data_IF_705714189199
#
_entry.id   IF_705714189199
#
_cell.length_a   1.000
_cell.length_b   1.000
_cell.length_c   1.000
_cell.angle_alpha   90.00
_cell.angle_beta   90.00
_cell.angle_gamma   90.00
#
_symmetry.space_group_name_H-M   'P 1'
#
loop_
_entity.id
_entity.type
_entity.pdbx_description
1 polymer ?
#
# COMPACT_ATOMS: atom_id res chain seq x y z
N UNK A 1 -70.44 8.94 12.01
CA UNK A 1 -69.09 9.79 12.02
C UNK A 1 -68.20 8.84 12.04
N UNK A 2 -67.56 8.83 10.92
CA UNK A 2 -66.30 8.08 10.07
C UNK A 2 -65.15 8.45 10.80
N UNK A 3 -64.58 7.96 11.72
CA UNK A 3 -62.91 8.30 12.87
C UNK A 3 -62.01 7.54 11.39
N UNK A 4 -61.26 8.28 10.69
CA UNK A 4 -60.67 7.84 9.73
C UNK A 4 -59.28 7.64 10.64
N UNK A 5 -58.81 6.89 10.83
CA UNK A 5 -57.16 6.47 11.65
C UNK A 5 -56.12 6.43 10.39
N UNK A 6 -55.33 7.72 10.38
CA UNK A 6 -54.47 8.03 9.60
C UNK A 6 -53.15 7.28 10.20
N UNK A 7 -52.76 5.76 10.07
CA UNK A 7 -51.60 5.30 9.83
C UNK A 7 -50.14 5.90 9.19
N UNK A 8 -49.47 6.53 10.50
CA UNK A 8 -47.79 7.18 10.02
C UNK A 8 -47.37 5.99 10.21
N UNK A 9 -46.99 5.68 8.37
CA UNK A 9 -45.70 4.51 8.32
C UNK A 9 -44.24 5.60 8.73
N UNK A 10 -44.13 5.05 9.81
CA UNK A 10 -42.30 5.51 10.18
C UNK A 10 -41.66 5.09 9.59
N UNK A 11 -41.66 4.97 8.64
CA UNK A 11 -40.31 4.62 7.91
C UNK A 11 -38.71 4.99 8.36
N UNK A 12 -38.82 4.09 9.38
CA UNK A 12 -36.81 4.33 10.24
C UNK A 12 -36.06 3.66 8.98
N UNK A 13 -35.41 5.26 8.53
CA UNK A 13 -34.52 5.37 7.50
C UNK A 13 -33.36 4.47 8.46
N UNK A 14 -32.57 3.61 8.52
CA UNK A 14 -31.27 3.55 9.44
C UNK A 14 -30.53 4.41 7.91
N UNK A 15 -30.02 5.55 9.13
CA UNK A 15 -29.15 6.12 8.57
C UNK A 15 -27.56 5.35 9.18
N UNK A 16 -27.02 4.11 8.47
CA UNK A 16 -26.05 3.91 8.74
C UNK A 16 -24.80 4.64 8.73
N UNK A 17 -24.60 5.42 9.66
CA UNK A 17 -23.61 7.03 9.34
C UNK A 17 -22.79 6.43 8.28
N UNK A 18 -22.08 6.65 7.33
CA UNK A 18 -20.73 6.54 6.41
C UNK A 18 -19.52 6.68 7.18
N UNK A 19 -18.50 5.79 6.91
CA UNK A 19 -17.67 5.93 7.71
C UNK A 19 -16.64 6.48 7.17
N UNK A 20 -15.79 7.89 7.99
CA UNK A 20 -14.84 8.60 7.45
C UNK A 20 -13.53 7.78 6.72
N UNK A 21 -12.72 8.35 6.02
CA UNK A 21 -11.77 7.66 5.37
C UNK A 21 -10.62 6.87 6.91
N UNK A 22 -10.68 8.16 7.77
CA UNK A 22 -9.56 7.89 8.89
C UNK A 22 -10.31 6.83 9.77
N UNK A 23 -11.44 7.02 9.59
CA UNK A 23 -12.06 5.97 11.02
C UNK A 23 -11.91 4.38 10.15
N UNK A 24 -11.96 4.10 9.21
CA UNK A 24 -12.00 3.13 7.99
C UNK A 24 -10.36 2.65 8.26
N UNK A 25 -9.83 3.29 8.11
CA UNK A 25 -7.97 3.19 7.99
C UNK A 25 -7.56 2.99 9.66
N UNK A 26 -8.23 3.74 10.24
CA UNK A 26 -7.60 3.19 12.10
C UNK A 26 -6.81 1.83 12.38
N UNK A 27 -7.88 0.90 11.94
CA UNK A 27 -7.18 -0.30 12.29
C UNK A 27 -6.07 -1.06 11.25
N UNK A 28 -5.71 -0.33 10.24
CA UNK A 28 -4.89 -0.52 9.25
C UNK A 28 -3.47 0.54 9.83
N UNK A 29 -3.87 1.21 10.80
CA UNK A 29 -2.99 2.27 11.29
C UNK A 29 -2.06 1.39 13.24
N UNK A 30 -2.92 0.00 12.91
CA UNK A 30 -2.54 -0.88 14.45
C UNK A 30 -1.41 -1.75 13.62
N UNK A 31 -0.84 -1.97 12.73
CA UNK A 31 0.58 -2.38 11.91
C UNK A 31 1.03 -1.11 11.19
N UNK A 32 0.50 -0.53 10.49
CA UNK A 32 1.38 -0.01 9.25
C UNK A 32 1.64 1.57 9.85
N UNK A 33 0.74 1.55 11.22
CA UNK A 33 1.56 3.67 11.99
C UNK A 33 2.29 3.18 12.57
N UNK A 34 2.64 1.40 13.11
CA UNK A 34 3.84 1.63 13.89
C UNK A 34 5.47 1.03 13.13
N UNK A 35 6.25 2.50 13.70
CA UNK A 35 7.17 2.32 12.69
C UNK A 35 8.14 0.88 13.21
N UNK A 36 8.64 0.23 11.77
CA UNK A 36 9.68 -0.87 12.30
C UNK A 36 8.73 -1.74 12.70
N UNK A 37 8.10 -1.92 13.22
CA UNK A 37 6.81 -3.58 12.95
C UNK A 37 7.09 -4.22 12.18
N UNK A 38 7.05 -5.56 12.98
CA UNK A 38 7.58 -6.50 12.02
C UNK A 38 6.49 -7.54 12.03
N UNK A 39 6.12 -8.14 10.91
CA UNK A 39 5.49 -9.59 10.36
C UNK A 39 6.04 -10.49 11.06
N UNK A 40 5.38 -11.79 11.73
CA UNK A 40 5.93 -12.30 12.19
C UNK A 40 6.32 -13.73 11.24
N UNK A 41 5.55 -13.81 10.56
CA UNK A 41 5.77 -15.32 9.97
C UNK A 41 5.50 -15.03 8.02
N UNK A 42 6.32 -14.46 6.99
CA UNK A 42 7.88 -14.90 7.63
C UNK A 42 8.04 -13.34 7.93
N UNK A 43 9.12 -13.33 8.81
CA UNK A 43 9.82 -12.25 9.25
C UNK A 43 10.20 -10.66 8.35
N UNK A 44 9.35 -9.70 8.67
CA UNK A 44 9.76 -8.66 7.45
C UNK A 44 9.22 -7.54 8.07
N UNK A 45 9.35 -6.10 7.69
CA UNK A 45 8.32 -4.70 8.43
C UNK A 45 7.24 -5.17 7.80
N UNK A 46 6.12 -4.39 8.26
CA UNK A 46 4.84 -3.97 7.84
C UNK A 46 5.75 -2.95 6.94
N UNK A 47 4.70 -2.89 5.43
CA UNK A 47 5.26 -1.83 4.73
C UNK A 47 4.85 -0.26 5.46
N UNK A 48 5.53 0.58 4.58
CA UNK A 48 5.30 2.19 4.92
C UNK A 48 4.02 1.82 3.88
N UNK A 49 2.72 3.09 4.05
CA UNK A 49 1.55 3.35 3.45
C UNK A 49 2.05 4.44 2.44
N UNK A 50 2.11 5.87 3.45
CA UNK A 50 2.23 7.43 3.26
C UNK A 50 3.25 7.64 2.19
N UNK A 51 2.43 8.43 1.14
CA UNK A 51 3.21 8.71 0.26
C UNK A 51 3.13 7.87 -1.20
N UNK A 52 2.57 6.71 -0.94
CA UNK A 52 2.38 6.20 -1.96
C UNK A 52 0.86 6.45 -2.88
N UNK A 53 1.02 5.72 -4.16
CA UNK A 53 -0.18 6.26 -5.00
C UNK A 53 -1.73 5.53 -4.66
N UNK A 54 -2.92 6.20 -4.85
CA UNK A 54 -3.85 5.96 -4.78
C UNK A 54 -4.21 4.46 -5.26
N UNK A 55 -3.81 4.60 -6.75
CA UNK A 55 -4.49 3.70 -7.85
C UNK A 55 -3.57 2.54 -7.05
N UNK A 56 -2.50 1.89 -6.91
CA UNK A 56 -1.99 1.16 -6.05
C UNK A 56 -1.96 0.58 -5.35
N UNK A 57 -2.66 1.35 -4.10
CA UNK A 57 -3.35 1.18 -2.83
C UNK A 57 -4.56 0.48 -3.44
N UNK A 58 -5.44 0.97 -4.33
CA UNK A 58 -6.69 0.20 -4.43
C UNK A 58 -6.36 -1.15 -4.92
N UNK A 59 -5.30 -1.51 -5.95
CA UNK A 59 -5.14 -2.23 -6.58
C UNK A 59 -4.95 -3.32 -5.86
N UNK A 60 -3.60 -2.69 -5.04
CA UNK A 60 -3.08 -4.02 -3.82
C UNK A 60 -4.30 -4.98 -3.23
N UNK A 61 -5.15 -3.75 -2.10
CA UNK A 61 -6.30 -4.54 -1.63
C UNK A 61 -7.24 -5.27 -2.46
N UNK A 62 -7.52 -4.93 -3.75
CA UNK A 62 -8.11 -5.70 -4.39
C UNK A 62 -7.82 -7.27 -4.56
N UNK A 63 -6.28 -7.33 -4.64
CA UNK A 63 -5.34 -8.28 -5.02
C UNK A 63 -5.60 -9.32 -3.60
N UNK A 64 -5.38 -8.41 -2.39
CA UNK A 64 -5.30 -9.71 -1.23
C UNK A 64 -7.01 -9.76 -0.75
N UNK A 65 -7.84 -8.96 -2.02
CA UNK A 65 -9.25 -9.62 -1.04
C UNK A 65 -9.72 -11.07 -2.25
N UNK A 66 -9.36 -10.67 -3.51
CA UNK A 66 -9.27 -11.54 -4.48
C UNK A 66 -8.21 -12.87 -4.18
N UNK A 67 -6.98 -12.57 -3.63
CA UNK A 67 -6.34 -13.67 -3.42
C UNK A 67 -5.45 -13.70 -4.35
N UNK A 68 -5.22 -12.68 -5.38
CA UNK A 68 -4.21 -12.47 -6.26
C UNK A 68 -2.63 -12.22 -5.76
N UNK A 69 -3.18 -11.80 -4.41
CA UNK A 69 -1.81 -11.38 -3.67
C UNK A 69 -1.70 -11.84 -2.29
N UNK A 70 -0.84 -13.02 -2.46
CA UNK A 70 -1.12 -13.80 -0.87
C UNK A 70 -0.67 -13.72 0.32
N UNK A 71 -0.78 -13.05 1.21
CA UNK A 71 -1.05 -12.51 2.60
C UNK A 71 -2.10 -12.76 3.56
N UNK A 72 -2.15 -13.73 4.63
CA UNK A 72 -3.28 -14.46 5.32
C UNK A 72 -3.81 -13.11 5.64
N UNK A 73 -2.82 -12.56 6.96
CA UNK A 73 -3.65 -10.98 7.54
C UNK A 73 -4.41 -10.36 6.80
N UNK A 74 -3.80 -9.16 5.72
CA UNK A 74 -4.10 -9.00 4.89
C UNK A 74 -5.17 -8.99 3.93
N UNK A 75 -5.25 -10.63 3.71
CA UNK A 75 -6.60 -11.16 2.93
C UNK A 75 -7.52 -11.53 3.95
N UNK A 76 -7.77 -11.46 5.23
CA UNK A 76 -8.45 -11.24 6.48
C UNK A 76 -8.76 -10.02 6.35
N UNK A 77 -8.00 -8.80 6.25
CA UNK A 77 -8.27 -7.27 6.30
C UNK A 77 -8.64 -6.95 5.39
N UNK A 78 -8.86 -7.42 4.29
CA UNK A 78 -9.53 -6.84 3.31
C UNK A 78 -10.69 -7.52 2.42
N UNK A 79 -11.16 -8.89 3.12
CA UNK A 79 -11.96 -9.85 2.83
C UNK A 79 -13.55 -9.00 2.70
N UNK A 80 -14.04 -7.98 3.51
CA UNK A 80 -14.57 -7.68 3.96
C UNK A 80 -14.68 -5.93 3.34
N UNK A 81 -14.20 -5.32 2.70
CA UNK A 81 -13.94 -4.01 2.12
C UNK A 81 -15.20 -3.81 0.83
N UNK A 82 -16.02 -3.19 1.21
CA UNK A 82 -16.33 -2.73 -0.12
C UNK A 82 -15.37 -1.90 -1.43
N UNK A 83 -15.62 -1.42 -2.43
CA UNK A 83 -14.92 -0.99 -3.25
C UNK A 83 -14.55 0.39 -2.58
N UNK A 84 -16.05 0.91 -1.89
CA UNK A 84 -15.86 2.07 -1.80
C UNK A 84 -15.44 2.46 -0.36
N UNK A 85 -14.93 1.55 0.49
CA UNK A 85 -13.85 1.46 1.53
C UNK A 85 -12.56 1.71 0.79
N UNK A 86 -12.52 0.48 -0.08
CA UNK A 86 -11.03 0.35 -0.71
C UNK A 86 -10.41 2.13 -0.87
N UNK A 87 -11.24 2.61 -1.58
CA UNK A 87 -11.30 3.76 -2.57
C UNK A 87 -10.54 4.81 -1.01
N UNK A 88 -11.82 5.38 -0.02
CA UNK A 88 -11.76 5.55 1.00
C UNK A 88 -10.30 5.52 1.42
N UNK A 89 -9.72 4.67 1.72
CA UNK A 89 -8.97 4.23 2.66
C UNK A 89 -7.11 4.38 1.79
N UNK A 90 -7.19 4.41 0.67
CA UNK A 90 -6.65 4.50 -0.41
C UNK A 90 -6.16 6.18 -0.97
N UNK A 91 -7.24 6.74 -0.57
CA UNK A 91 -7.66 8.44 -0.49
C UNK A 91 -6.73 8.59 0.71
N UNK A 92 -6.91 8.01 1.92
CA UNK A 92 -6.19 8.70 2.99
C UNK A 92 -5.12 8.19 3.19
N UNK A 93 -4.21 7.02 2.78
CA UNK A 93 -2.80 6.71 2.99
C UNK A 93 -2.06 7.83 2.09
N UNK A 94 -3.09 8.10 0.47
CA UNK A 94 -2.01 8.34 -0.48
C UNK A 94 -2.02 10.41 0.11
N UNK A 95 -2.82 10.77 0.66
CA UNK A 95 -2.77 11.97 0.70
C UNK A 95 -1.65 12.63 2.19
N UNK A 96 -0.82 11.59 2.36
CA UNK A 96 0.42 11.92 3.46
C UNK A 96 1.12 12.46 2.05
N UNK A 97 2.10 13.44 1.49
CA UNK A 97 2.79 13.61 0.80
C UNK A 97 4.60 13.61 1.23
N UNK A 98 5.63 13.47 0.91
CA UNK A 98 6.81 13.55 1.40
C UNK A 98 7.18 14.75 0.63
N UNK A 99 7.78 14.90 0.86
CA UNK A 99 8.61 16.47 0.20
C UNK A 99 9.94 15.63 -0.62
N UNK A 100 9.73 15.30 -1.61
CA UNK A 100 11.41 14.92 -2.15
C UNK A 100 11.67 15.66 -3.17
N UNK A 101 13.33 15.99 -3.11
CA UNK A 101 13.67 16.98 -4.28
C UNK A 101 14.18 16.19 -5.32
N UNK A 102 13.87 16.67 -6.19
CA UNK A 102 14.10 15.89 -7.62
C UNK A 102 15.34 15.81 -7.49
N UNK A 103 16.26 14.06 -7.72
CA UNK A 103 17.44 14.33 -7.84
C UNK A 103 17.90 14.34 -8.61
N UNK A 104 19.13 15.29 -8.60
CA UNK A 104 20.10 15.90 -9.61
C UNK A 104 21.06 15.02 -9.67
N UNK A 105 21.59 14.33 -8.71
CA UNK A 105 22.94 13.07 -8.38
C UNK A 105 22.19 11.97 -8.00
N UNK A 106 21.32 11.30 -8.40
CA UNK A 106 20.70 9.59 -7.76
C UNK A 106 22.05 8.51 -8.76
N UNK A 107 23.18 8.08 -8.19
CA UNK A 107 23.76 7.29 -8.45
C UNK A 107 22.81 5.89 -9.14
N UNK A 108 22.28 5.47 -9.77
CA UNK A 108 21.57 4.19 -10.42
C UNK A 108 22.71 3.26 -10.19
N UNK A 109 22.34 1.80 -9.65
CA UNK A 109 23.23 0.99 -9.90
C UNK A 109 22.82 -0.37 -11.05
N UNK A 110 23.84 -0.13 -11.80
CA UNK A 110 23.32 -1.44 -12.81
C UNK A 110 22.33 -2.20 -12.75
N UNK A 111 22.22 -2.78 -11.37
CA UNK A 111 20.84 -3.75 -11.58
C UNK A 111 19.60 -3.48 -11.42
N UNK A 112 19.78 -1.86 -11.04
CA UNK A 112 18.13 -1.19 -11.15
C UNK A 112 17.74 -0.49 -12.46
N UNK A 113 18.79 -0.82 -13.39
CA UNK A 113 18.54 0.03 -14.71
C UNK A 113 17.00 -0.82 -15.38
N UNK A 114 16.73 -1.72 -15.09
CA UNK A 114 15.56 -2.33 -15.82
C UNK A 114 14.13 -1.87 -14.81
N UNK A 115 14.53 -1.24 -13.63
CA UNK A 115 13.55 -1.13 -13.06
C UNK A 115 12.48 0.34 -12.90
N UNK A 116 14.01 1.18 -13.37
CA UNK A 116 13.68 2.78 -13.13
C UNK A 116 13.09 3.45 -14.19
N UNK A 117 12.47 2.94 -15.57
CA UNK A 117 11.52 2.65 -16.94
C UNK A 117 9.97 3.02 -16.09
N UNK A 118 9.73 2.15 -14.99
CA UNK A 118 8.47 1.98 -14.38
C UNK A 118 8.35 2.69 -12.86
N UNK A 119 9.69 2.48 -12.16
CA UNK A 119 9.25 3.01 -11.05
C UNK A 119 10.14 4.14 -10.72
N UNK A 120 10.89 5.09 -11.59
CA UNK A 120 11.63 6.16 -11.43
C UNK A 120 13.12 6.02 -10.90
N UNK A 121 14.07 7.13 -11.11
CA UNK A 121 15.40 6.73 -10.85
C UNK A 121 15.65 6.45 -9.42
N UNK A 122 14.93 7.08 -8.69
CA UNK A 122 15.18 7.45 -7.41
C UNK A 122 14.35 6.22 -6.58
N UNK A 123 13.14 5.49 -7.36
CA UNK A 123 11.80 4.65 -6.79
C UNK A 123 10.95 6.14 -6.41
N UNK A 124 10.65 7.01 -6.96
CA UNK A 124 9.22 7.89 -6.78
C UNK A 124 8.68 7.86 -8.01
N UNK A 125 8.12 6.96 -8.35
CA UNK A 125 7.13 6.84 -9.57
C UNK A 125 6.03 7.94 -9.78
N UNK A 126 6.10 8.54 -10.75
CA UNK A 126 5.25 9.62 -11.09
C UNK A 126 3.78 9.13 -12.02
N UNK A 127 3.79 8.10 -12.15
CA UNK A 127 3.02 6.90 -12.86
C UNK A 127 1.82 6.67 -11.70
N UNK A 128 0.71 6.80 -11.38
CA UNK A 128 0.07 6.05 -10.34
C UNK A 128 -0.13 4.75 -10.47
N UNK A 129 -0.40 4.32 -11.37
CA UNK A 129 -0.45 2.57 -11.40
C UNK A 129 1.17 1.92 -10.96
N UNK A 130 1.93 2.47 -11.06
CA UNK A 130 3.68 1.86 -10.74
C UNK A 130 3.90 2.56 -9.07
N UNK A 131 4.11 1.58 -8.21
CA UNK A 131 4.09 1.74 -6.95
C UNK A 131 5.14 2.98 -6.52
N UNK A 132 5.67 3.62 -5.42
CA UNK A 132 6.42 4.09 -4.96
C UNK A 132 7.56 3.40 -4.21
N UNK A 133 8.19 3.27 -4.50
CA UNK A 133 8.93 2.28 -3.69
C UNK A 133 10.85 2.96 -3.18
N UNK A 134 10.68 3.92 -2.98
CA UNK A 134 11.97 4.66 -2.74
C UNK A 134 11.68 4.73 -1.23
N UNK A 135 12.70 4.82 -0.12
CA UNK A 135 12.63 4.77 1.19
C UNK A 135 11.95 3.77 2.09
N UNK A 136 10.98 2.89 0.87
CA UNK A 136 10.30 1.62 1.78
C UNK A 136 11.36 0.50 2.73
N UNK A 137 10.97 0.00 3.32
CA UNK A 137 11.61 -0.61 3.63
C UNK A 137 12.62 -1.97 3.17
N UNK A 138 13.68 -1.66 3.29
CA UNK A 138 14.37 -3.36 2.33
C UNK A 138 14.37 -4.40 2.31
N UNK A 139 14.01 -5.33 3.92
CA UNK A 139 13.04 -6.41 3.78
C UNK A 139 11.78 -6.86 3.48
N UNK A 140 11.24 -5.62 3.04
CA UNK A 140 9.84 -5.57 2.81
C UNK A 140 9.74 -5.63 1.02
N UNK A 141 10.98 -4.79 0.53
CA UNK A 141 11.25 -5.14 -0.87
C UNK A 141 11.61 -6.01 -1.32
N UNK A 142 12.79 -6.72 -0.25
CA UNK A 142 13.19 -7.82 -0.73
C UNK A 142 11.98 -9.01 -0.86
N UNK A 143 11.48 -9.03 0.20
CA UNK A 143 10.09 -10.00 0.38
C UNK A 143 8.93 -10.00 -0.73
N UNK A 144 8.69 -8.90 -1.23
CA UNK A 144 7.96 -8.58 -1.89
C UNK A 144 8.48 -9.07 -3.69
N UNK A 145 9.83 -8.81 -4.15
CA UNK A 145 10.50 -9.14 -4.91
C UNK A 145 10.50 -10.70 -4.98
N UNK A 146 10.74 -11.34 -4.22
CA UNK A 146 10.93 -12.75 -3.66
C UNK A 146 9.49 -13.42 -4.09
N UNK A 147 8.14 -12.62 -3.37
CA UNK A 147 7.01 -13.13 -3.93
C UNK A 147 6.47 -12.75 -5.20
N UNK A 148 7.11 -11.77 -5.96
CA UNK A 148 6.37 -11.77 -7.59
C UNK A 148 7.55 -13.12 -8.46
N UNK A 149 8.49 -13.72 -7.68
CA UNK A 149 9.30 -14.44 -8.79
C UNK A 149 8.91 -16.20 -8.24
N UNK A 150 8.12 -16.55 -7.16
CA UNK A 150 7.79 -17.46 -6.67
C UNK A 150 5.94 -17.48 -6.66
N UNK A 151 5.43 -16.55 -7.27
CA UNK A 151 3.98 -16.62 -7.93
C UNK A 151 2.90 -15.96 -6.46
N UNK A 152 3.29 -15.82 -5.28
CA UNK A 152 2.83 -15.38 -4.29
C UNK A 152 1.91 -14.27 -4.28
N UNK A 153 2.94 -13.39 -5.32
CA UNK A 153 1.86 -11.97 -6.03
C UNK A 153 1.70 -12.28 -7.26
N UNK A 154 0.82 -11.86 -7.89
CA UNK A 154 0.17 -11.76 -9.15
C UNK A 154 0.49 -10.83 -9.89
N UNK A 155 1.13 -10.59 -10.69
CA UNK A 155 1.36 -9.51 -11.78
C UNK A 155 2.30 -9.58 -12.81
N UNK A 156 1.99 -9.38 -14.09
CA UNK A 156 2.47 -9.94 -15.21
C UNK A 156 3.69 -9.40 -15.51
N UNK A 157 4.25 -7.81 -15.21
CA UNK A 157 5.00 -6.98 -15.66
C UNK A 157 6.11 -7.65 -14.54
N UNK A 158 5.83 -7.98 -12.92
CA UNK A 158 6.73 -7.81 -11.63
C UNK A 158 7.10 -9.25 -12.05
N UNK A 159 6.33 -10.27 -12.53
CA UNK A 159 6.46 -11.71 -12.25
C UNK A 159 7.91 -11.97 -13.35
N UNK A 160 7.63 -11.47 -14.38
CA UNK A 160 8.27 -11.53 -15.45
C UNK A 160 9.85 -10.77 -14.79
N UNK A 161 9.67 -9.39 -14.48
CA UNK A 161 11.04 -8.78 -13.86
C UNK A 161 11.95 -9.46 -13.08
N UNK A 162 10.64 -10.02 -11.81
CA UNK A 162 11.27 -10.89 -10.78
C UNK A 162 11.99 -12.28 -11.07
N UNK A 163 11.30 -13.05 -12.14
CA UNK A 163 11.96 -14.11 -12.59
C UNK A 163 13.38 -14.48 -13.05
N UNK A 164 14.17 -12.95 -13.60
CA UNK A 164 15.51 -13.17 -13.89
C UNK A 164 16.00 -12.72 -12.98
N UNK A 165 15.77 -11.65 -11.76
CA UNK A 165 16.50 -11.86 -11.01
C UNK A 165 17.14 -13.41 -9.64
N UNK A 166 18.65 -12.77 -9.28
CA UNK A 166 19.11 -13.97 -8.42
C UNK A 166 18.97 -13.12 -7.39
N UNK A 167 19.53 -13.70 -6.28
CA UNK A 167 19.23 -13.73 -4.55
C UNK A 167 19.92 -12.30 -4.41
N UNK A 168 21.16 -12.29 -4.64
CA UNK A 168 22.02 -11.21 -4.22
C UNK A 168 21.28 -10.30 -5.03
N UNK A 169 21.07 -9.50 -6.31
CA UNK A 169 20.32 -8.58 -6.82
C UNK A 169 19.35 -8.28 -6.77
N UNK A 170 18.26 -9.28 -5.92
CA UNK A 170 16.89 -9.00 -4.84
C UNK A 170 17.43 -7.85 -3.54
N UNK A 171 18.38 -8.26 -3.23
CA UNK A 171 18.92 -7.97 -1.83
C UNK A 171 19.40 -6.22 -2.32
N UNK A 172 20.25 -6.09 -3.33
CA UNK A 172 20.65 -4.83 -3.66
C UNK A 172 20.17 -4.26 -4.24
N UNK A 173 19.16 -4.29 -5.03
CA UNK A 173 17.75 -3.64 -5.36
C UNK A 173 16.76 -3.28 -4.02
N UNK A 174 17.01 -3.89 -3.41
CA UNK A 174 15.90 -3.72 -2.20
C UNK A 174 17.09 -2.69 -1.46
N UNK A 175 17.78 -2.83 -1.23
CA UNK A 175 18.95 -1.81 -0.13
C UNK A 175 19.09 -0.96 -1.01
N UNK A 176 18.97 -0.29 -2.37
CA UNK A 176 19.26 0.26 -3.18
C UNK A 176 17.69 1.43 -2.92
N UNK A 177 16.85 0.54 -3.13
CA UNK A 177 15.55 1.62 -3.29
C UNK A 177 15.20 2.26 -1.61
N UNK A 178 15.32 1.47 -0.61
CA UNK A 178 15.24 1.59 0.68
C UNK A 178 16.14 2.90 1.04
N UNK A 179 17.27 2.77 0.16
CA UNK A 179 17.94 4.18 0.63
C UNK A 179 17.93 5.17 0.36
N UNK A 180 16.57 5.21 -0.32
CA UNK A 180 16.30 6.94 -1.42
C UNK A 180 15.25 7.45 -0.21
N UNK A 181 14.82 8.69 -0.76
CA UNK A 181 14.19 9.04 0.14
C UNK A 181 12.39 9.20 -0.18
N UNK A 182 11.70 8.90 0.23
CA UNK A 182 9.74 8.73 -0.52
C UNK A 182 8.88 8.27 0.43
N UNK A 183 8.77 7.02 0.95
CA UNK A 183 7.59 6.44 1.57
C UNK A 183 7.20 6.92 2.58
N UNK A 184 6.63 7.15 3.68
CA UNK A 184 6.40 8.23 4.79
C UNK A 184 5.50 6.70 6.11
N UNK A 185 6.03 6.64 7.04
CA UNK A 185 5.69 6.15 8.10
C UNK A 185 4.29 7.30 8.59
N UNK A 186 3.22 6.61 8.92
CA UNK A 186 2.69 7.62 9.58
C UNK A 186 1.98 6.81 10.71
N UNK A 187 2.07 7.67 11.77
CA UNK A 187 1.74 7.57 13.35
C UNK A 187 0.37 7.58 13.16
N UNK A 188 -0.73 7.49 13.55
CA UNK A 188 -2.27 6.93 14.06
C UNK A 188 -2.74 8.27 13.19
N UNK A 189 -2.55 9.03 12.46
CA UNK A 189 -3.36 10.03 11.77
C UNK A 189 -2.88 11.25 12.24
N UNK A 190 -1.39 11.55 12.92
CA UNK A 190 -0.88 12.37 13.43
C UNK A 190 0.62 12.38 12.32
N UNK A 191 0.81 13.42 11.67
CA UNK A 191 2.22 13.61 11.08
C UNK A 191 2.52 12.88 10.89
N UNK A 192 3.56 12.36 9.37
CA UNK A 192 4.35 11.69 9.18
C UNK A 192 5.70 11.73 9.59
N UNK A 193 6.11 10.70 10.59
CA UNK A 193 7.26 10.71 11.21
C UNK A 193 8.38 11.43 10.37
N UNK A 194 9.47 11.86 10.23
CA UNK A 194 10.32 11.80 9.40
C UNK A 194 11.65 10.61 10.05
N UNK A 195 12.01 10.14 9.92
CA UNK A 195 13.04 9.12 9.83
C UNK A 195 14.24 9.73 10.16
#
# INVERSE_FOLDING_TARGET
>A
SIFIASIFLLSSFNLYAEKSPEELSSTCLGCHGVVSYNNIYPTYKVPKLGNQHKDYIVAALKAYRSGERSHTTMKAHAANLSDLDIDKIADYFSSFKAKIATPEDVKIIDEANSCVGCHGVDGNSEVPTFPRIAGQYEDYLYQSLKSYKNGKRNNAIMNGVASTLNDDQMKKLSKYFASQKGMLNINQGRVAIKD
#
